data_IF_387908363012
#
_entry.id   IF_387908363012
#
_cell.length_a   1.000
_cell.length_b   1.000
_cell.length_c   1.000
_cell.angle_alpha   90.00
_cell.angle_beta   90.00
_cell.angle_gamma   90.00
#
_symmetry.space_group_name_H-M   'P 1'
#
loop_
_entity.id
_entity.type
_entity.pdbx_description
1 polymer ?
#
# COMPACT_ATOMS: atom_id res chain seq x y z
N UNK A 1 8.47 -3.31 2.59
CA UNK A 1 7.32 -2.46 1.13
C UNK A 1 7.71 -1.26 1.53
N UNK A 2 7.37 -0.44 0.09
CA UNK A 2 7.63 1.45 0.17
C UNK A 2 6.30 1.60 -0.33
N UNK A 3 6.03 2.35 0.67
CA UNK A 3 4.60 3.28 0.02
C UNK A 3 4.69 5.00 -0.01
N UNK A 4 4.16 5.41 -1.22
CA UNK A 4 4.24 6.83 -1.07
C UNK A 4 2.80 7.44 -1.08
N UNK A 5 2.35 8.71 -0.32
CA UNK A 5 1.19 9.18 0.29
C UNK A 5 1.06 10.54 -0.59
N UNK A 6 -0.18 11.28 -0.80
CA UNK A 6 -0.12 12.62 -0.94
C UNK A 6 -0.16 12.47 -2.63
N UNK A 7 0.23 11.79 -3.40
CA UNK A 7 0.39 11.56 -4.99
C UNK A 7 -0.45 11.85 -5.70
N UNK A 8 -0.86 12.95 -7.04
CA UNK A 8 -1.58 12.56 -7.48
C UNK A 8 -1.67 11.66 -8.47
N UNK A 9 -2.59 11.49 -8.62
CA UNK A 9 -3.24 9.89 -9.37
C UNK A 9 -3.55 10.77 -11.28
N UNK A 10 -3.39 9.71 -11.91
CA UNK A 10 -3.97 10.28 -13.38
C UNK A 10 -5.58 11.21 -13.56
N UNK A 11 -5.98 10.91 -12.01
CA UNK A 11 -7.46 11.14 -11.83
C UNK A 11 -7.38 12.70 -11.21
N UNK A 12 -6.14 13.07 -11.06
CA UNK A 12 -6.28 14.85 -10.24
C UNK A 12 -6.35 14.06 -8.76
N UNK A 13 -6.87 13.35 -8.08
CA UNK A 13 -6.74 13.08 -6.96
C UNK A 13 -5.87 12.34 -6.06
N UNK A 14 -5.46 12.83 -5.02
CA UNK A 14 -4.43 12.16 -3.89
C UNK A 14 -4.84 10.17 -3.68
N UNK A 15 -3.54 10.00 -4.01
CA UNK A 15 -3.73 8.59 -3.31
C UNK A 15 -2.08 8.17 -3.26
N UNK A 16 -1.70 7.29 -2.46
CA UNK A 16 -0.76 5.90 -2.31
C UNK A 16 -0.71 5.16 -2.91
N UNK A 17 0.78 5.03 -3.24
CA UNK A 17 1.02 4.17 -4.32
C UNK A 17 2.46 3.51 -3.52
N UNK A 18 2.40 1.81 -3.99
CA UNK A 18 3.40 0.89 -3.79
C UNK A 18 4.52 1.57 -5.07
N UNK A 19 6.02 1.91 -4.26
CA UNK A 19 6.88 2.23 -5.01
C UNK A 19 7.82 1.09 -5.11
N UNK A 20 8.02 0.47 -4.16
CA UNK A 20 9.24 -0.71 -3.93
C UNK A 20 8.30 -2.29 -3.15
N UNK A 21 8.58 -3.31 -3.66
CA UNK A 21 8.07 -4.22 -3.04
C UNK A 21 10.04 -5.60 -3.04
N UNK A 22 10.10 -5.63 -2.05
CA UNK A 22 10.84 -6.49 -1.28
C UNK A 22 11.11 -7.61 -2.45
N UNK A 23 11.80 -8.46 -3.06
CA UNK A 23 12.09 -10.03 -3.97
C UNK A 23 11.83 -11.32 -3.17
N UNK A 24 11.20 -12.02 -2.84
CA UNK A 24 11.03 -13.02 -2.36
C UNK A 24 10.07 -12.45 -0.46
N UNK A 25 9.82 -11.68 -0.85
CA UNK A 25 8.72 -10.84 0.45
C UNK A 25 7.84 -11.78 0.51
N UNK A 26 6.66 -11.66 1.48
CA UNK A 26 5.63 -12.78 1.03
C UNK A 26 4.91 -11.43 0.33
N UNK A 27 4.73 -10.03 0.45
CA UNK A 27 4.00 -8.75 -0.25
C UNK A 27 4.88 -9.38 -1.56
N UNK A 28 5.53 -9.95 -2.48
CA UNK A 28 5.98 -10.59 -3.82
C UNK A 28 5.45 -11.89 -3.77
N UNK A 29 5.24 -12.54 -2.97
CA UNK A 29 5.16 -13.90 -3.25
C UNK A 29 3.62 -14.01 -3.48
N UNK A 30 2.99 -13.98 -2.50
CA UNK A 30 1.51 -14.17 -1.64
C UNK A 30 0.66 -12.91 -1.83
N UNK A 31 1.27 -11.83 -1.54
CA UNK A 31 0.30 -10.49 -2.33
C UNK A 31 0.69 -10.42 -3.89
N UNK A 32 1.84 -10.89 -4.55
CA UNK A 32 1.91 -10.09 -5.66
C UNK A 32 1.95 -8.88 -6.05
N UNK A 33 2.25 -8.05 -4.91
CA UNK A 33 1.85 -6.72 -4.97
C UNK A 33 3.08 -6.38 -5.86
N UNK A 34 3.17 -5.34 -6.69
CA UNK A 34 3.92 -4.70 -7.86
C UNK A 34 4.26 -3.02 -7.04
N UNK A 35 5.00 -2.56 -7.64
CA UNK A 35 5.66 -1.02 -8.08
C UNK A 35 3.93 -0.42 -8.92
N UNK A 36 3.77 0.78 -8.26
CA UNK A 36 2.61 1.22 -9.05
C UNK A 36 0.90 0.72 -8.48
N UNK A 37 1.29 0.04 -8.26
CA UNK A 37 -0.20 -0.35 -7.54
C UNK A 37 -0.75 0.54 -6.06
N UNK A 38 -1.79 1.06 -6.61
CA UNK A 38 -2.52 2.05 -5.54
C UNK A 38 -3.09 1.34 -4.48
N UNK A 39 -2.90 1.86 -3.51
CA UNK A 39 -2.88 1.38 -1.77
C UNK A 39 -4.36 1.96 -1.38
N UNK A 40 -5.27 1.76 -1.53
CA UNK A 40 -6.87 2.08 -1.19
C UNK A 40 -7.18 1.79 0.13
N UNK A 41 -6.90 0.70 1.13
CA UNK A 41 -7.07 0.81 2.79
C UNK A 41 -6.03 0.38 2.94
N UNK A 42 -5.37 0.66 4.06
CA UNK A 42 -4.63 0.09 5.10
C UNK A 42 -5.19 -0.08 6.63
N UNK A 43 -5.29 -1.22 7.47
CA UNK A 43 -5.78 -1.89 8.25
C UNK A 43 -7.19 -0.99 8.58
N UNK A 44 -8.34 -1.08 7.43
CA UNK A 44 -9.31 -0.92 7.54
C UNK A 44 -9.46 0.91 7.10
N UNK A 45 -8.36 1.74 7.29
CA UNK A 45 -8.20 3.13 6.98
C UNK A 45 -8.28 3.30 5.25
N UNK A 46 -9.01 4.01 4.98
CA UNK A 46 -8.93 4.69 3.70
C UNK A 46 -7.65 5.97 3.30
N UNK A 47 -6.91 5.42 2.28
CA UNK A 47 -5.84 6.20 1.65
C UNK A 47 -5.80 7.06 0.65
N UNK A 48 -7.59 7.01 -0.33
CA UNK A 48 -7.78 7.76 -0.51
C UNK A 48 -8.50 9.06 -0.56
N UNK A 49 -7.83 10.30 -1.57
CA UNK A 49 -7.50 11.82 -1.30
C UNK A 49 -6.65 11.80 0.22
N UNK A 50 -6.03 10.78 1.04
CA UNK A 50 -5.23 11.23 1.45
C UNK A 50 -4.26 12.25 1.46
N UNK A 51 -3.98 12.98 2.51
CA UNK A 51 -2.21 13.64 2.53
C UNK A 51 -1.24 13.24 2.62
N UNK A 52 -0.15 13.78 2.35
CA UNK A 52 1.36 12.95 2.45
C UNK A 52 1.42 12.37 4.02
N UNK A 53 0.81 13.17 4.81
CA UNK A 53 0.71 13.69 6.42
C UNK A 53 -0.23 11.81 7.01
N UNK A 54 -1.39 12.05 6.46
CA UNK A 54 -2.65 11.62 6.71
C UNK A 54 -2.16 10.02 6.31
N UNK A 55 -1.37 9.73 5.16
CA UNK A 55 -1.47 8.08 5.13
C UNK A 55 -0.11 8.16 5.59
N UNK A 56 1.21 9.12 5.81
CA UNK A 56 2.19 9.05 7.09
C UNK A 56 1.67 8.42 8.74
N UNK A 57 0.88 9.12 8.61
CA UNK A 57 0.03 8.65 10.35
C UNK A 57 0.00 7.36 10.51
N UNK A 58 -1.48 7.22 9.25
CA UNK A 58 -1.71 5.63 9.22
C UNK A 58 -0.83 4.62 9.07
N UNK A 59 -0.19 4.15 8.13
CA UNK A 59 0.97 3.25 8.13
C UNK A 59 1.86 3.33 9.13
N UNK A 60 2.30 4.87 9.66
CA UNK A 60 3.32 4.59 11.28
C UNK A 60 2.38 4.00 12.81
N UNK A 61 1.44 4.36 12.50
CA UNK A 61 0.85 3.56 13.29
C UNK A 61 0.68 2.23 13.23
N UNK A 62 0.98 1.46 12.24
CA UNK A 62 1.20 0.27 12.22
C UNK A 62 2.69 -0.69 12.66
N UNK A 63 3.43 0.35 12.66
CA UNK A 63 4.96 -0.30 12.52
C UNK A 63 4.95 -1.12 13.54
N UNK A 64 4.10 -1.12 14.81
CA UNK A 64 4.61 -2.43 15.97
C UNK A 64 3.86 -3.50 15.74
N UNK A 65 2.65 -3.58 14.51
CA UNK A 65 1.78 -4.56 14.43
C UNK A 65 2.30 -5.82 13.94
N UNK A 66 2.06 -6.94 14.28
CA UNK A 66 2.51 -8.16 13.59
C UNK A 66 2.41 -8.63 12.27
N UNK A 67 0.81 -7.64 11.62
CA UNK A 67 0.18 -7.74 10.44
C UNK A 67 -0.38 -6.71 9.75
N UNK A 68 -0.34 -6.15 8.57
CA UNK A 68 -1.29 -5.05 7.85
C UNK A 68 -2.39 -5.90 6.64
N UNK A 69 -3.04 -5.41 6.50
CA UNK A 69 -4.18 -5.96 5.90
C UNK A 69 -3.91 -4.37 4.55
N UNK A 70 -4.01 -4.54 3.56
CA UNK A 70 -4.31 -3.97 2.43
C UNK A 70 -5.26 -4.35 1.72
N UNK A 71 -5.82 -3.22 1.10
CA UNK A 71 -6.51 -2.96 -0.02
C UNK A 71 -5.74 -2.36 -0.91
N UNK A 72 -5.45 -2.87 -2.23
CA UNK A 72 -4.46 -2.01 -3.60
C UNK A 72 -5.98 -2.15 -4.71
N UNK A 73 -5.30 -1.10 -5.51
CA UNK A 73 -5.98 -1.05 -6.90
C UNK A 73 -5.10 -1.29 -7.63
N UNK A 74 -5.09 -2.35 -9.04
CA UNK A 74 -3.86 -2.14 -10.09
C UNK A 74 -5.01 -1.66 -11.08
N UNK A 75 -4.09 -0.68 -11.64
CA UNK A 75 -4.75 -0.01 -13.48
C UNK A 75 -4.12 -1.16 -14.32
N UNK A 76 -4.82 -1.73 -14.84
CA UNK A 76 -4.99 -3.39 -15.79
C UNK A 76 -5.73 -2.88 -16.47
N UNK A 77 -5.86 -3.55 -17.85
CA UNK A 77 -7.25 -3.65 -18.51
C UNK A 77 -8.04 -5.05 -18.02
N UNK A 78 -7.66 -5.49 -17.32
CA UNK A 78 -8.40 -6.12 -16.42
C UNK A 78 -8.67 -6.36 -15.24
N UNK A 79 -9.60 -6.01 -14.29
CA UNK A 79 -9.85 -6.10 -12.76
C UNK A 79 -9.38 -7.55 -12.20
N UNK A 80 -8.72 -7.30 -11.10
CA UNK A 80 -8.30 -8.81 -10.41
C UNK A 80 -6.76 -8.07 -9.49
N UNK A 81 -7.42 -8.83 -7.93
CA UNK A 81 -8.06 -8.93 -7.03
C UNK A 81 -7.55 -8.22 -5.49
N UNK A 82 -8.93 -8.39 -4.88
CA UNK A 82 -8.59 -8.41 -3.60
C UNK A 82 -7.69 -9.46 -2.43
N UNK A 83 -6.57 -8.49 -2.29
CA UNK A 83 -5.74 -9.58 -1.08
C UNK A 83 -5.65 -9.07 0.11
N UNK A 84 -5.64 -10.01 1.22
CA UNK A 84 -5.75 -10.37 2.10
C UNK A 84 -3.85 -9.96 2.77
N UNK A 85 -3.63 -9.42 3.65
CA UNK A 85 -1.95 -9.83 3.92
C UNK A 85 -1.64 -9.94 5.23
N UNK A 86 -0.87 -10.60 5.50
CA UNK A 86 -0.09 -10.84 7.24
C UNK A 86 1.32 -10.91 6.49
N UNK A 87 2.23 -10.20 7.49
CA UNK A 87 4.19 -10.77 7.71
C UNK A 87 4.48 -10.11 8.89
N UNK A 88 5.18 -11.08 9.76
CA UNK A 88 6.13 -10.27 10.86
C UNK A 88 7.03 -10.02 10.31
N UNK A 89 7.74 -9.19 9.43
CA UNK A 89 9.31 -8.79 8.96
C UNK A 89 8.84 -7.58 7.93
N UNK A 90 8.21 -6.26 8.55
CA UNK A 90 8.43 -5.43 7.47
C UNK A 90 9.10 -4.35 8.13
N UNK A 91 9.88 -3.71 7.75
CA UNK A 91 10.13 -2.29 7.91
C UNK A 91 9.52 -1.38 6.52
N UNK A 92 8.28 -0.93 6.87
CA UNK A 92 7.51 -0.13 6.11
C UNK A 92 8.41 1.12 6.06
N UNK A 93 9.40 1.32 4.86
CA UNK A 93 10.13 2.46 4.70
C UNK A 93 9.41 3.49 3.65
N UNK A 94 9.23 4.96 4.57
CA UNK A 94 8.23 5.76 3.07
C UNK A 94 9.31 6.70 3.07
N UNK A 95 9.24 7.28 1.82
CA UNK A 95 10.29 8.14 1.09
C UNK A 95 10.00 9.41 -0.10
#
# INVERSE_FOLDING_TARGET
LKVVGGRRSDTGRLGAFITRVKSGSVADTVGRLRAGDEVLEWNGHQLQNATFDQVYEIISSSKNDNQVELIVSRSARSADFFLFYRSDSFEIIFT
#
